data_IF_668262114179
#
_entry.id   IF_668262114179
#
_cell.length_a   1.000
_cell.length_b   1.000
_cell.length_c   1.000
_cell.angle_alpha   90.00
_cell.angle_beta   90.00
_cell.angle_gamma   90.00
#
_symmetry.space_group_name_H-M   'P 1'
#
loop_
_entity.id
_entity.type
_entity.pdbx_description
1 polymer ?
#
# COMPACT_ATOMS: atom_id res chain seq x y z
N UNK A 1 -18.63 1.57 -22.82
CA UNK A 1 -18.32 2.39 -21.61
C UNK A 1 -17.04 3.78 -22.04
N UNK A 2 -16.76 4.53 -21.96
CA UNK A 2 -15.40 5.09 -21.87
C UNK A 2 -14.68 4.81 -20.58
N UNK A 3 -13.20 4.33 -20.78
CA UNK A 3 -12.28 3.92 -20.01
C UNK A 3 -11.92 4.85 -19.37
N UNK A 4 -12.17 4.73 -17.85
CA UNK A 4 -11.51 5.89 -16.65
C UNK A 4 -10.33 5.69 -16.73
N UNK A 5 -9.72 7.51 -17.22
CA UNK A 5 -8.65 7.69 -16.85
C UNK A 5 -7.80 7.74 -15.79
N UNK A 6 -6.78 7.46 -15.27
CA UNK A 6 -6.86 7.77 -14.13
C UNK A 6 -4.85 8.26 -14.15
N UNK A 7 -4.99 9.13 -13.13
CA UNK A 7 -3.74 9.51 -12.58
C UNK A 7 -3.62 9.71 -11.50
N UNK A 8 -1.67 9.49 -11.14
CA UNK A 8 -1.50 8.92 -9.62
C UNK A 8 -0.48 9.68 -9.16
N UNK A 9 -1.09 10.41 -8.22
CA UNK A 9 -0.20 11.60 -7.66
C UNK A 9 0.72 11.73 -6.24
N UNK A 10 1.41 10.44 -6.17
CA UNK A 10 2.40 9.67 -5.28
C UNK A 10 2.63 8.19 -5.83
N UNK A 11 2.97 8.12 -6.63
CA UNK A 11 2.89 7.20 -7.44
C UNK A 11 3.66 5.99 -7.08
N UNK A 12 4.44 6.12 -6.20
CA UNK A 12 5.42 5.31 -5.52
C UNK A 12 5.65 3.77 -6.69
N UNK A 13 5.83 2.40 -5.70
CA UNK A 13 5.91 1.13 -6.74
C UNK A 13 5.05 1.17 -7.86
N UNK A 14 3.92 1.73 -7.75
CA UNK A 14 2.81 1.78 -8.45
C UNK A 14 1.98 0.60 -7.88
N UNK A 15 1.54 0.78 -6.67
CA UNK A 15 0.49 -0.46 -6.00
C UNK A 15 -0.18 0.25 -6.49
N UNK A 16 -1.19 1.15 -5.88
CA UNK A 16 -2.64 1.52 -6.45
C UNK A 16 -2.82 2.08 -8.08
N UNK A 17 -1.67 2.04 -8.46
CA UNK A 17 -2.05 2.28 -10.19
C UNK A 17 -2.46 1.01 -10.64
N UNK A 18 -1.67 -0.26 -9.80
CA UNK A 18 -1.85 -1.64 -10.57
C UNK A 18 -3.58 -2.08 -9.91
N UNK A 19 -4.02 -2.21 -9.29
CA UNK A 19 -4.67 -2.00 -8.60
C UNK A 19 -6.12 -1.47 -9.60
N UNK A 20 -5.99 -0.10 -9.46
CA UNK A 20 -6.76 0.76 -10.39
C UNK A 20 -6.73 0.02 -11.97
N UNK A 21 -5.51 -0.27 -12.65
CA UNK A 21 -5.55 -0.98 -13.79
C UNK A 21 -6.87 -2.52 -13.83
N UNK A 22 -6.01 -3.26 -12.61
CA UNK A 22 -7.03 -4.59 -12.54
C UNK A 22 -8.82 -4.26 -12.47
N UNK A 23 -9.07 -2.87 -11.65
CA UNK A 23 -10.26 -2.28 -11.59
C UNK A 23 -11.08 -2.21 -13.26
N UNK A 24 -9.99 -2.05 -14.16
CA UNK A 24 -10.30 -1.66 -15.21
C UNK A 24 -10.11 -0.21 -15.54
N UNK A 25 -9.07 0.40 -14.73
CA UNK A 25 -9.13 1.79 -15.51
C UNK A 25 -7.53 2.06 -16.52
N UNK A 26 -7.50 3.15 -16.90
CA UNK A 26 -6.57 3.07 -17.79
C UNK A 26 -5.40 4.62 -16.87
N UNK A 27 -4.35 3.90 -16.63
CA UNK A 27 -3.01 4.86 -16.18
C UNK A 27 -2.36 5.36 -16.93
N UNK A 28 -3.18 6.87 -17.18
CA UNK A 28 -2.42 7.87 -18.10
C UNK A 28 -1.13 8.04 -17.93
N UNK A 29 -1.35 8.65 -16.18
CA UNK A 29 0.23 9.10 -15.88
C UNK A 29 0.30 8.82 -14.38
N UNK A 30 1.54 9.03 -13.93
CA UNK A 30 1.84 9.25 -12.57
C UNK A 30 3.36 10.33 -12.25
N UNK A 31 3.06 10.48 -11.18
CA UNK A 31 4.00 11.46 -10.52
C UNK A 31 4.77 10.62 -8.83
N UNK A 32 6.15 10.82 -8.96
CA UNK A 32 6.76 10.86 -7.74
C UNK A 32 8.01 11.77 -7.84
N UNK A 33 8.68 11.42 -6.60
CA UNK A 33 9.92 12.31 -6.54
C UNK A 33 11.25 11.66 -6.62
N UNK A 34 11.14 10.39 -6.21
CA UNK A 34 12.11 9.08 -5.80
C UNK A 34 12.11 8.60 -6.71
N UNK A 35 13.81 8.55 -7.35
CA UNK A 35 13.73 7.94 -8.80
C UNK A 35 13.55 6.31 -8.80
N UNK A 36 13.89 5.70 -7.67
CA UNK A 36 13.79 4.08 -7.59
C UNK A 36 11.95 3.71 -7.79
N UNK A 37 11.23 4.69 -7.10
CA UNK A 37 9.67 4.43 -7.56
C UNK A 37 9.13 4.94 -9.00
N UNK A 38 9.70 5.57 -9.25
CA UNK A 38 9.95 6.27 -10.64
C UNK A 38 10.28 5.03 -12.37
N UNK A 39 11.40 4.64 -11.52
CA UNK A 39 11.58 3.41 -12.33
C UNK A 39 11.29 1.77 -12.34
N UNK A 40 10.62 1.80 -11.14
CA UNK A 40 9.26 0.82 -10.80
C UNK A 40 7.81 0.94 -11.50
N UNK A 41 7.69 2.42 -11.65
CA UNK A 41 6.45 2.69 -12.27
C UNK A 41 6.23 2.44 -13.76
N UNK A 42 7.75 3.30 -14.27
CA UNK A 42 7.76 2.78 -15.92
C UNK A 42 8.02 1.16 -16.54
N UNK A 43 8.72 0.59 -15.63
CA UNK A 43 8.30 -0.95 -16.15
C UNK A 43 7.27 -1.72 -16.26
N UNK A 44 6.02 -0.76 -15.54
CA UNK A 44 5.09 -1.66 -15.10
C UNK A 44 3.95 -0.38 -16.22
N UNK A 45 3.60 0.35 -16.63
CA UNK A 45 3.32 1.39 -16.99
C UNK A 45 3.79 2.33 -18.22
N UNK A 46 4.48 1.43 -19.63
CA UNK A 46 5.11 2.11 -20.66
C UNK A 46 4.56 2.89 -21.17
N UNK A 47 3.14 2.89 -20.98
CA UNK A 47 2.15 4.14 -22.02
C UNK A 47 1.69 5.34 -21.13
N UNK A 48 2.16 4.85 -20.17
CA UNK A 48 1.70 6.46 -19.13
C UNK A 48 2.77 7.51 -18.92
N UNK A 49 2.35 8.77 -18.76
CA UNK A 49 2.99 9.72 -18.96
C UNK A 49 3.77 9.98 -17.28
N UNK A 50 5.11 9.70 -16.87
CA UNK A 50 5.96 9.67 -15.93
C UNK A 50 6.82 10.99 -15.71
N UNK A 51 6.30 11.39 -14.59
CA UNK A 51 6.50 12.95 -14.30
C UNK A 51 7.46 12.23 -12.68
N UNK A 52 9.08 12.75 -12.60
CA UNK A 52 9.94 12.75 -11.65
C UNK A 52 10.03 13.89 -11.28
N UNK A 53 9.14 14.61 -10.16
CA UNK A 53 9.23 15.83 -9.56
C UNK A 53 8.55 16.12 -8.39
N UNK A 54 8.65 17.02 -7.88
CA UNK A 54 8.10 17.13 -6.74
C UNK A 54 6.54 18.21 -7.42
N UNK A 55 5.30 17.66 -6.82
CA UNK A 55 4.32 17.80 -7.22
C UNK A 55 3.71 18.95 -6.85
N UNK A 56 4.38 19.51 -6.04
CA UNK A 56 4.30 20.85 -5.36
C UNK A 56 4.42 21.77 -6.24
N UNK A 57 6.07 21.64 -7.16
CA UNK A 57 6.04 22.32 -8.42
C UNK A 57 5.19 21.76 -9.66
N UNK A 58 5.16 20.51 -9.62
CA UNK A 58 4.91 20.34 -11.01
C UNK A 58 3.24 20.77 -11.24
N UNK A 59 2.34 21.24 -11.99
CA UNK A 59 0.79 22.13 -11.72
C UNK A 59 0.32 21.27 -12.21
N UNK A 60 -1.29 21.00 -12.30
CA UNK A 60 -1.99 20.66 -13.29
C UNK A 60 -2.24 21.02 -14.43
N UNK A 61 -2.17 21.92 -15.26
CA UNK A 61 -2.08 21.93 -16.02
C UNK A 61 -1.09 21.19 -17.25
N UNK A 62 -0.23 21.44 -16.59
CA UNK A 62 1.13 20.54 -17.20
C UNK A 62 0.71 19.03 -17.19
N UNK A 63 -0.06 18.56 -15.91
CA UNK A 63 -0.10 17.41 -16.72
C UNK A 63 -1.08 16.90 -17.57
N UNK A 64 -2.14 17.55 -17.52
CA UNK A 64 -3.35 17.69 -18.42
C UNK A 64 -3.10 18.06 -19.59
N UNK A 65 -1.46 18.45 -20.12
CA UNK A 65 -1.38 19.21 -22.10
C UNK A 65 -0.92 17.81 -22.35
N UNK A 66 -0.29 17.04 -21.10
CA UNK A 66 0.18 16.19 -21.50
C UNK A 66 -1.00 14.09 -21.42
N UNK A 67 -1.55 14.34 -20.50
CA UNK A 67 -2.40 12.93 -19.92
C UNK A 67 -3.43 13.59 -20.60
N UNK A 68 -4.07 14.44 -21.08
CA UNK A 68 -5.21 15.07 -21.67
C UNK A 68 -6.27 14.77 -20.06
N UNK A 69 -7.58 14.68 -20.06
CA UNK A 69 -8.28 14.77 -18.65
C UNK A 69 -8.30 13.48 -18.21
N UNK A 70 -8.69 13.71 -16.97
CA UNK A 70 -8.39 12.76 -15.48
C UNK A 70 -9.64 12.35 -15.55
N UNK A 71 -10.34 10.86 -15.08
CA UNK A 71 -11.26 10.44 -14.53
C UNK A 71 -11.26 10.44 -12.84
N UNK A 72 -10.49 10.02 -12.58
CA UNK A 72 -10.10 9.27 -11.56
C UNK A 72 -8.79 9.92 -11.20
N UNK A 73 -8.80 10.44 -10.11
CA UNK A 73 -7.31 11.01 -9.27
C UNK A 73 -6.49 10.36 -7.61
N UNK A 74 -5.72 9.66 -8.39
CA UNK A 74 -5.33 8.68 -7.09
C UNK A 74 -4.07 9.76 -6.32
N UNK A 75 -4.31 9.38 -4.90
CA UNK A 75 -3.62 10.04 -4.04
C UNK A 75 -3.06 9.02 -2.88
N UNK A 76 -1.70 9.17 -2.94
CA UNK A 76 -1.21 8.39 -1.68
C UNK A 76 -0.37 9.10 -0.76
N UNK A 77 -0.63 10.60 -0.27
CA UNK A 77 0.67 11.30 0.23
C UNK A 77 1.70 10.65 1.44
N UNK A 78 2.86 11.27 1.72
CA UNK A 78 3.47 10.65 2.35
C UNK A 78 2.74 10.26 4.00
N UNK A 79 2.96 9.43 4.64
CA UNK A 79 2.58 9.31 5.65
C UNK A 79 3.81 9.11 6.97
N UNK A 80 4.28 9.96 6.87
CA UNK A 80 6.01 9.84 7.92
C UNK A 80 5.74 10.63 9.24
N UNK A 81 4.77 11.83 9.36
CA UNK A 81 4.49 12.03 10.31
C UNK A 81 3.18 11.69 10.82
N UNK A 82 2.23 10.96 10.46
CA UNK A 82 1.23 10.20 10.98
C UNK A 82 1.59 8.99 11.36
N UNK A 83 2.79 8.17 11.57
CA UNK A 83 2.97 6.55 11.47
C UNK A 83 3.16 6.52 13.19
N UNK A 84 2.92 5.46 14.08
CA UNK A 84 3.72 4.99 15.64
C UNK A 84 5.16 4.92 15.41
N UNK A 85 5.29 4.38 13.92
CA UNK A 85 6.60 4.01 13.88
C UNK A 85 7.74 4.67 14.15
N UNK A 86 8.79 4.79 14.98
CA UNK A 86 9.73 6.57 15.98
C UNK A 86 10.52 6.32 14.46
N UNK A 87 11.23 8.05 14.67
CA UNK A 87 12.63 8.53 14.10
C UNK A 87 12.46 9.89 15.27
N UNK A 88 13.55 10.35 16.25
CA UNK A 88 13.37 11.35 16.94
C UNK A 88 13.91 12.59 16.24
N UNK A 89 13.42 12.83 14.79
CA UNK A 89 14.03 14.00 14.12
C UNK A 89 12.22 14.89 14.13
N UNK A 90 12.68 16.10 14.29
CA UNK A 90 11.71 17.52 14.38
C UNK A 90 10.55 17.12 13.30
N UNK A 91 9.45 17.47 13.15
CA UNK A 91 8.45 17.07 12.86
C UNK A 91 8.49 18.58 11.85
N UNK A 92 8.32 18.15 10.28
CA UNK A 92 8.20 18.99 9.17
C UNK A 92 6.61 19.09 8.88
N UNK A 93 5.98 20.38 9.38
CA UNK A 93 4.39 20.47 8.92
C UNK A 93 4.66 20.18 7.52
N UNK A 94 5.85 20.97 6.44
CA UNK A 94 5.63 20.81 4.78
C UNK A 94 5.27 19.18 4.30
N UNK A 95 5.39 18.17 4.91
CA UNK A 95 4.95 16.72 4.41
C UNK A 95 3.58 17.15 4.84
N UNK A 96 3.18 16.97 5.72
CA UNK A 96 1.51 17.06 6.23
C UNK A 96 0.69 17.95 4.97
N UNK A 97 1.52 19.00 4.44
CA UNK A 97 0.64 20.06 3.38
C UNK A 97 0.92 19.31 2.08
N UNK A 98 1.19 17.84 1.71
CA UNK A 98 1.08 17.34 0.45
C UNK A 98 0.01 16.58 0.41
N UNK A 99 -0.77 16.42 1.61
CA UNK A 99 -2.21 15.90 1.35
C UNK A 99 -3.25 17.49 0.67
N UNK A 100 -2.73 18.11 0.98
CA UNK A 100 -3.49 19.24 0.14
C UNK A 100 -3.50 19.56 -1.41
N UNK A 101 -2.30 18.97 -2.11
CA UNK A 101 -2.46 18.82 -3.14
C UNK A 101 -2.95 18.28 -3.65
N UNK A 102 -4.26 17.50 -3.52
CA UNK A 102 -5.05 16.82 -4.10
C UNK A 102 -6.04 17.91 -4.23
N UNK A 103 -6.19 19.08 -3.16
CA UNK A 103 -7.16 20.10 -3.14
C UNK A 103 -6.98 20.64 -4.84
N UNK A 104 -5.53 20.93 -4.65
CA UNK A 104 -5.00 22.19 -5.55
C UNK A 104 -5.26 21.07 -6.78
N UNK A 105 -5.05 19.74 -7.49
CA UNK A 105 -5.30 19.48 -8.74
C UNK A 105 -6.42 19.19 -8.70
N UNK A 106 -7.77 18.78 -8.24
CA UNK A 106 -9.11 18.81 -7.92
C UNK A 106 -9.86 20.17 -8.22
N UNK A 107 -9.26 20.73 -8.52
CA UNK A 107 -9.50 22.15 -8.34
C UNK A 107 -9.65 22.47 -10.07
N UNK A 108 -8.74 22.21 -10.27
CA UNK A 108 -8.32 22.51 -12.22
C UNK A 108 -8.62 21.45 -13.33
N UNK A 109 -8.70 20.04 -12.47
CA UNK A 109 -8.71 18.82 -13.35
C UNK A 109 -10.09 18.78 -12.98
N UNK A 110 -10.70 18.75 -12.02
CA UNK A 110 -11.99 18.29 -11.45
C UNK A 110 -12.51 16.58 -11.88
N UNK A 111 -11.43 16.27 -11.47
CA UNK A 111 -11.81 14.46 -11.89
C UNK A 111 -13.58 14.06 -11.21
N UNK A 112 -13.84 12.88 -11.67
CA UNK A 112 -15.16 12.47 -11.04
C UNK A 112 -15.34 12.09 -10.32
N UNK A 113 -13.82 11.55 -9.85
CA UNK A 113 -13.47 10.45 -8.69
C UNK A 113 -12.05 10.81 -8.52
N UNK A 114 -12.02 11.00 -7.06
CA UNK A 114 -10.63 10.93 -6.02
C UNK A 114 -10.27 10.02 -5.03
N UNK A 115 -9.09 9.34 -4.98
CA UNK A 115 -8.96 8.04 -3.91
C UNK A 115 -7.88 8.92 -3.36
N UNK A 116 -8.13 9.20 -1.63
CA UNK A 116 -6.92 9.59 -1.00
C UNK A 116 -6.33 7.66 0.11
N UNK A 117 -5.53 7.70 0.23
CA UNK A 117 -5.17 6.84 0.93
C UNK A 117 -3.85 7.58 2.12
N UNK A 118 -4.05 6.65 3.23
CA UNK A 118 -2.93 7.08 4.54
C UNK A 118 -2.93 6.20 5.34
N UNK A 119 -1.98 6.26 6.93
CA UNK A 119 -2.09 5.41 7.67
C UNK A 119 -3.22 5.90 8.59
N UNK A 120 -4.17 5.27 9.77
CA UNK A 120 -5.27 5.13 10.40
C UNK A 120 -5.25 6.27 11.34
N UNK A 121 -3.68 6.69 11.34
CA UNK A 121 -3.36 8.05 12.85
C UNK A 121 -3.15 9.17 11.93
N UNK A 122 -3.53 9.09 10.49
CA UNK A 122 -4.22 10.57 9.83
C UNK A 122 -4.76 11.34 10.32
N UNK A 123 -6.41 10.76 10.80
CA UNK A 123 -7.07 10.70 11.70
C UNK A 123 -6.92 12.46 13.25
N UNK A 124 -6.05 11.86 13.73
CA UNK A 124 -5.78 12.84 14.97
C UNK A 124 -5.07 13.89 14.35
N UNK A 125 -4.88 13.99 12.68
CA UNK A 125 -4.02 15.54 12.45
C UNK A 125 -5.12 16.46 12.81
N UNK A 126 -4.47 17.77 12.93
CA UNK A 126 -5.34 19.11 13.56
C UNK A 126 -5.66 19.64 11.80
N UNK A 127 -4.92 19.16 10.86
CA UNK A 127 -5.90 19.61 10.01
C UNK A 127 -6.43 18.94 8.83
N UNK A 128 -6.79 17.46 9.49
CA UNK A 128 -7.67 16.12 8.64
C UNK A 128 -8.94 16.58 8.37
N UNK A 129 -10.01 17.56 9.27
CA UNK A 129 -11.12 18.30 9.05
C UNK A 129 -11.41 19.17 7.65
N UNK A 130 -10.17 20.16 8.19
CA UNK A 130 -9.86 20.98 6.90
C UNK A 130 -9.91 20.33 5.62
N UNK A 131 -8.90 19.22 5.46
CA UNK A 131 -9.13 18.27 4.14
C UNK A 131 -10.34 18.09 3.58
N UNK A 132 -11.31 17.43 4.74
CA UNK A 132 -12.20 16.97 4.10
C UNK A 132 -13.39 18.25 3.80
N UNK A 133 -13.52 19.65 4.68
CA UNK A 133 -14.22 20.15 4.46
C UNK A 133 -13.88 21.12 2.65
N UNK A 134 -12.72 20.79 2.35
CA UNK A 134 -12.44 21.52 1.07
C UNK A 134 -12.54 20.49 -0.30
N UNK A 135 -12.55 19.19 0.33
CA UNK A 135 -13.43 17.76 -0.75
C UNK A 135 -14.64 18.70 -0.75
N UNK A 136 -15.90 18.46 0.32
CA UNK A 136 -16.90 18.69 0.25
C UNK A 136 -17.11 20.38 -0.50
N UNK A 137 -16.38 21.52 -0.47
CA UNK A 137 -16.00 22.62 -0.81
C UNK A 137 -16.43 22.25 -2.57
N UNK A 138 -15.55 21.38 -3.09
CA UNK A 138 -15.13 20.86 -4.45
C UNK A 138 -16.58 20.40 -4.67
N UNK A 139 -17.40 20.52 -3.63
CA UNK A 139 -18.35 19.38 -4.03
C UNK A 139 -18.59 17.83 -4.48
N UNK A 140 -17.75 17.33 -3.61
CA UNK A 140 -17.43 15.95 -3.78
C UNK A 140 -18.37 15.59 -2.34
N UNK A 141 -19.20 14.56 -2.90
CA UNK A 141 -19.47 13.46 -1.98
C UNK A 141 -18.15 12.43 -1.19
N UNK A 142 -17.87 12.15 0.27
CA UNK A 142 -16.45 11.92 0.83
C UNK A 142 -17.55 10.66 1.78
N UNK A 143 -16.84 9.50 1.23
CA UNK A 143 -16.90 8.32 2.30
C UNK A 143 -15.80 8.34 3.17
N UNK A 144 -15.07 8.25 3.71
CA UNK A 144 -14.37 7.79 4.56
C UNK A 144 -14.03 5.94 5.31
N UNK A 145 -13.39 5.34 4.76
CA UNK A 145 -13.31 4.22 5.65
C UNK A 145 -12.04 3.58 6.00
N UNK A 146 -12.03 2.64 6.69
CA UNK A 146 -10.49 2.05 7.27
C UNK A 146 -10.68 0.43 6.48
N UNK A 147 -9.94 0.07 5.47
CA UNK A 147 -9.92 -1.19 4.79
C UNK A 147 -8.36 -1.85 5.61
N UNK A 148 -8.97 -2.89 5.59
CA UNK A 148 -8.23 -4.37 6.01
C UNK A 148 -7.42 -5.16 4.87
N UNK A 149 -6.58 -5.20 4.33
CA UNK A 149 -5.97 -5.61 3.10
C UNK A 149 -6.03 -7.17 3.04
N UNK A 150 -6.38 -7.48 4.55
CA UNK A 150 -6.35 -9.13 4.75
C UNK A 150 -7.66 -9.40 4.08
N UNK A 151 -8.53 -8.92 4.07
CA UNK A 151 -10.29 -9.02 3.42
C UNK A 151 -10.34 -9.08 1.86
N UNK A 152 -9.08 -8.53 1.35
CA UNK A 152 -8.75 -8.43 -0.09
C UNK A 152 -8.24 -9.51 -0.68
N UNK A 153 -8.19 -10.66 -0.43
CA UNK A 153 -6.87 -11.48 -1.05
C UNK A 153 -5.32 -11.56 -0.68
N UNK A 154 -5.09 -10.92 -0.05
CA UNK A 154 -3.66 -10.70 0.48
C UNK A 154 -3.37 -10.99 1.47
N UNK A 155 -1.85 -11.79 1.71
CA UNK A 155 -1.38 -12.40 2.58
C UNK A 155 -1.35 -11.58 3.93
N UNK A 156 -1.70 -10.24 4.33
CA UNK A 156 -1.00 -8.94 4.97
C UNK A 156 -2.38 -8.42 5.37
N UNK A 157 -2.17 -8.20 7.20
CA UNK A 157 -2.71 -7.64 7.58
C UNK A 157 -2.32 -6.28 7.80
N UNK A 158 -2.88 -5.07 6.68
CA UNK A 158 -2.70 -3.76 6.63
C UNK A 158 -3.74 -3.14 6.80
N UNK A 159 -4.32 -2.37 8.00
CA UNK A 159 -5.57 -1.42 8.02
C UNK A 159 -4.61 -0.10 7.40
N UNK A 160 -5.52 0.66 6.54
CA UNK A 160 -5.37 1.86 5.87
C UNK A 160 -6.49 2.73 5.95
N UNK A 161 -6.71 4.10 6.02
CA UNK A 161 -7.52 4.74 5.86
C UNK A 161 -7.58 5.22 4.08
N UNK A 162 -8.71 5.09 3.67
CA UNK A 162 -9.35 5.76 2.32
C UNK A 162 -10.49 7.11 2.48
N UNK A 163 -10.49 7.75 2.06
CA UNK A 163 -11.18 8.75 1.33
C UNK A 163 -11.52 8.48 0.23
N UNK A 164 -12.81 8.19 0.06
CA UNK A 164 -12.83 8.40 -1.48
C UNK A 164 -14.13 8.94 -1.87
N UNK A 165 -14.23 10.03 -2.88
CA UNK A 165 -15.08 10.85 -2.91
C UNK A 165 -15.08 10.65 -4.63
N UNK A 166 -16.62 11.85 -4.85
CA UNK A 166 -17.35 11.04 -6.07
C UNK A 166 -17.92 12.30 -6.13
N UNK A 167 -17.93 13.30 -7.38
CA UNK A 167 -18.73 14.50 -8.02
C UNK A 167 -20.45 14.02 -7.97
N UNK A 168 -20.69 13.22 -7.97
CA UNK A 168 -22.12 12.83 -8.84
C UNK A 168 -23.05 12.43 -7.45
N UNK A 169 -22.21 11.16 -6.68
CA UNK A 169 -23.06 10.86 -5.79
C UNK A 169 -22.18 10.14 -4.11
N UNK A 170 -22.70 10.12 -3.26
CA UNK A 170 -22.18 9.32 -2.51
C UNK A 170 -21.30 7.63 -3.01
N UNK A 171 -20.05 8.05 -2.32
CA UNK A 171 -19.85 6.70 -3.07
C UNK A 171 -20.00 5.71 -2.23
N UNK A 172 -20.31 3.81 -2.61
CA UNK A 172 -20.15 2.78 -1.86
C UNK A 172 -19.14 2.17 -0.90
N UNK A 173 -19.54 1.64 0.49
CA UNK A 173 -18.85 0.99 0.73
C UNK A 173 -18.16 0.12 0.45
N UNK A 174 -16.96 -0.08 0.31
CA UNK A 174 -15.84 -1.04 -0.19
C UNK A 174 -15.97 -2.60 0.75
N UNK A 175 -17.12 -3.58 0.35
CA UNK A 175 -16.68 -4.91 1.39
C UNK A 175 -15.23 -5.59 1.28
N UNK A 176 -14.95 -6.29 1.74
CA UNK A 176 -14.13 -7.49 1.71
C UNK A 176 -14.53 -7.84 1.06
N UNK A 177 -13.68 -8.87 -0.08
CA UNK A 177 -14.15 -9.65 -1.04
C UNK A 177 -13.79 -11.24 -0.56
N UNK A 178 -13.31 -11.76 0.47
CA UNK A 178 -12.89 -12.95 0.73
C UNK A 178 -13.02 -12.89 2.24
N UNK A 179 -13.68 -13.98 3.03
CA UNK A 179 -13.79 -14.42 4.41
C UNK A 179 -12.74 -15.23 4.84
N UNK A 180 -12.00 -15.70 4.12
CA UNK A 180 -10.91 -16.62 4.10
C UNK A 180 -9.63 -15.85 4.16
N UNK A 181 -9.16 -15.57 5.19
CA UNK A 181 -7.20 -14.92 5.10
C UNK A 181 -6.68 -15.45 4.32
N UNK A 182 -5.89 -15.27 3.46
CA UNK A 182 -4.29 -15.76 3.11
C UNK A 182 -2.99 -15.50 3.93
N UNK A 183 -2.20 -16.45 4.34
CA UNK A 183 -1.04 -16.08 5.42
C UNK A 183 0.00 -16.67 4.90
N UNK A 184 1.08 -16.61 5.89
CA UNK A 184 2.23 -16.48 5.61
C UNK A 184 3.09 -17.98 4.42
N UNK A 185 2.36 -19.03 4.68
CA UNK A 185 2.56 -19.80 3.80
C UNK A 185 1.94 -19.63 2.82
N UNK A 186 1.16 -19.07 2.13
CA UNK A 186 1.00 -18.28 0.82
C UNK A 186 1.69 -17.42 0.13
N UNK A 187 2.44 -17.28 0.63
CA UNK A 187 3.52 -15.93 0.11
C UNK A 187 5.42 -16.84 0.38
N UNK A 188 5.43 -17.45 1.23
CA UNK A 188 6.93 -18.30 2.08
C UNK A 188 7.49 -19.20 0.59
N UNK A 189 8.03 -19.13 0.23
CA UNK A 189 9.34 -20.20 -0.56
C UNK A 189 9.87 -21.31 0.10
N UNK A 190 8.94 -22.27 -0.12
CA UNK A 190 9.85 -23.53 1.02
C UNK A 190 10.60 -24.35 0.15
N UNK A 191 11.24 -23.96 -1.10
CA UNK A 191 12.38 -24.42 -1.62
C UNK A 191 13.71 -24.61 -1.16
N UNK A 192 14.65 -25.10 -1.30
CA UNK A 192 15.92 -24.35 -1.13
C UNK A 192 16.57 -23.03 -1.86
N UNK A 193 15.74 -22.21 -2.74
CA UNK A 193 16.11 -21.15 -3.03
C UNK A 193 17.08 -20.57 -2.37
N UNK A 194 16.99 -20.23 -1.31
CA UNK A 194 17.56 -19.39 0.19
C UNK A 194 17.89 -19.84 1.18
N UNK A 195 19.46 -19.74 1.44
CA UNK A 195 20.53 -19.93 2.23
C UNK A 195 19.61 -19.73 3.64
N UNK A 196 19.73 -20.42 4.69
CA UNK A 196 19.44 -20.15 5.83
C UNK A 196 20.86 -20.51 7.32
N UNK A 197 20.45 -20.16 7.42
CA UNK A 197 21.49 -19.81 8.59
C UNK A 197 20.94 -20.16 10.38
N UNK A 198 22.14 -20.78 11.22
CA UNK A 198 21.38 -21.54 12.60
C UNK A 198 20.94 -20.25 13.41
N UNK A 199 19.60 -20.36 13.74
CA UNK A 199 19.56 -19.26 14.47
C UNK A 199 20.21 -19.32 15.78
N UNK A 200 20.86 -19.90 16.52
CA UNK A 200 21.88 -19.69 17.61
C UNK A 200 22.92 -19.72 17.05
N UNK A 201 23.58 -18.80 17.26
CA UNK A 201 24.82 -18.83 17.23
C UNK A 201 25.83 -17.70 18.09
N UNK A 202 27.19 -18.03 17.97
CA UNK A 202 28.09 -16.88 19.20
C UNK A 202 27.92 -15.57 18.95
N UNK A 203 27.28 -15.17 17.58
CA UNK A 203 27.04 -13.45 17.57
C UNK A 203 25.89 -13.37 17.09
N UNK A 204 24.86 -14.16 17.63
CA UNK A 204 23.31 -13.54 17.04
C UNK A 204 23.06 -12.76 18.21
N UNK A 205 22.12 -11.50 18.29
CA UNK A 205 21.52 -10.61 18.81
C UNK A 205 20.87 -11.21 19.72
N UNK A 206 20.69 -11.16 21.39
CA UNK A 206 20.06 -11.57 21.98
C UNK A 206 19.11 -11.14 22.28
N UNK A 207 18.54 -9.96 21.61
CA UNK A 207 17.09 -9.62 21.22
C UNK A 207 16.71 -10.60 20.59
N UNK A 208 17.19 -11.16 19.40
CA UNK A 208 16.62 -12.22 18.23
C UNK A 208 16.53 -13.18 18.93
N UNK A 209 17.35 -13.73 19.77
CA UNK A 209 16.91 -15.39 20.78
C UNK A 209 15.71 -14.82 21.87
N UNK A 210 15.61 -13.80 22.66
CA UNK A 210 14.47 -13.84 23.11
C UNK A 210 12.76 -13.38 22.63
N UNK A 211 13.10 -13.14 21.14
CA UNK A 211 11.85 -13.19 20.31
C UNK A 211 11.84 -14.64 20.28
N UNK A 212 12.86 -14.77 19.54
CA UNK A 212 12.41 -16.75 19.04
C UNK A 212 12.25 -17.98 20.30
N UNK A 213 12.67 -17.53 21.46
CA UNK A 213 12.74 -18.15 22.94
C UNK A 213 10.70 -18.13 23.12
N UNK A 214 10.32 -16.80 23.09
CA UNK A 214 9.31 -16.41 23.23
C UNK A 214 7.96 -17.12 22.66
N UNK A 215 8.46 -17.33 21.06
CA UNK A 215 7.72 -18.02 20.37
C UNK A 215 7.97 -19.56 20.51
N UNK A 216 8.90 -20.19 20.60
CA UNK A 216 9.41 -21.88 21.40
C UNK A 216 8.24 -22.11 22.41
N UNK A 217 8.58 -21.10 23.10
CA UNK A 217 7.64 -21.51 24.73
C UNK A 217 6.51 -21.87 24.44
N UNK A 218 5.31 -20.54 23.60
CA UNK A 218 4.57 -20.41 23.42
C UNK A 218 3.42 -21.49 22.23
N UNK A 219 4.71 -21.85 20.99
CA UNK A 219 4.18 -22.63 20.21
C UNK A 219 4.73 -24.12 20.12
N UNK A 220 5.65 -24.32 20.90
CA UNK A 220 6.38 -25.74 21.21
C UNK A 220 7.81 -25.32 19.67
N UNK A 221 8.87 -26.51 20.53
CA UNK A 221 10.02 -26.61 19.43
C UNK A 221 9.96 -26.57 18.22
N UNK A 222 8.98 -27.70 17.54
CA UNK A 222 8.99 -28.63 16.33
C UNK A 222 8.00 -27.42 15.40
N UNK A 223 7.53 -26.00 15.76
CA UNK A 223 7.01 -25.30 15.17
C UNK A 223 7.28 -23.80 14.53
N UNK A 224 7.35 -23.72 12.86
CA UNK A 224 7.58 -22.93 12.04
C UNK A 224 6.96 -21.64 13.31
N UNK A 225 8.02 -20.26 13.21
CA UNK A 225 7.27 -19.01 12.83
C UNK A 225 8.04 -17.82 12.36
N UNK A 226 7.20 -16.85 12.44
CA UNK A 226 8.15 -15.92 12.21
C UNK A 226 9.04 -14.92 13.56
N UNK A 227 9.80 -14.34 12.92
CA UNK A 227 10.74 -13.24 14.09
C UNK A 227 10.33 -12.12 13.80
N UNK A 228 9.88 -10.72 14.27
CA UNK A 228 9.18 -9.35 13.88
C UNK A 228 10.17 -8.98 14.60
N UNK A 229 10.82 -8.00 13.78
CA UNK A 229 11.54 -7.09 14.30
C UNK A 229 10.90 -5.29 14.24
N UNK A 230 11.06 -4.48 15.22
CA UNK A 230 10.93 -3.18 15.28
C UNK A 230 9.19 -3.19 15.39
N UNK A 231 8.89 -3.53 16.08
CA UNK A 231 7.44 -4.02 16.29
C UNK A 231 7.34 -3.12 18.01
N UNK A 232 5.86 -2.38 18.03
CA UNK A 232 5.90 -1.58 19.40
C UNK A 232 4.34 -2.15 19.52
N UNK A 233 3.91 -3.69 19.12
CA UNK A 233 2.28 -4.06 19.30
C UNK A 233 2.41 -5.45 20.06
N UNK A 234 3.27 -4.98 21.11
CA UNK A 234 3.07 -5.78 22.26
C UNK A 234 2.86 -7.13 21.64
N UNK A 235 3.17 -8.09 20.58
CA UNK A 235 2.83 -8.75 20.16
C UNK A 235 4.49 -9.89 20.75
N UNK A 236 4.84 -10.14 21.44
CA UNK A 236 6.11 -10.38 21.84
C UNK A 236 7.73 -10.47 20.93
N UNK A 237 7.17 -9.81 19.69
CA UNK A 237 8.58 -10.01 18.62
C UNK A 237 8.27 -10.92 17.66
N UNK A 238 7.39 -11.87 17.58
CA UNK A 238 7.10 -12.76 16.96
C UNK A 238 5.79 -13.05 16.25
N UNK A 239 5.48 -14.23 15.12
CA UNK A 239 4.15 -14.01 14.66
C UNK A 239 3.94 -15.68 13.72
N UNK A 240 2.53 -16.05 13.82
CA UNK A 240 2.42 -17.49 13.66
C UNK A 240 2.15 -17.33 12.34
N UNK A 241 2.63 -18.78 11.31
CA UNK A 241 2.56 -18.85 10.23
C UNK A 241 1.12 -18.80 9.30
N UNK A 242 0.41 -19.52 9.87
CA UNK A 242 -1.40 -19.45 9.56
C UNK A 242 -1.90 -18.44 10.01
N UNK A 243 -1.41 -17.10 9.68
CA UNK A 243 -1.85 -15.49 10.26
C UNK A 243 -1.51 -14.91 9.03
N UNK A 244 -2.49 -13.65 8.59
CA UNK A 244 -1.76 -13.10 7.59
C UNK A 244 -0.61 -12.27 8.53
N UNK A 245 0.76 -11.85 7.30
CA UNK A 245 1.90 -10.85 7.65
C UNK A 245 1.61 -9.80 8.41
N UNK A 246 1.94 -9.50 9.83
CA UNK A 246 1.91 -7.99 9.89
C UNK A 246 2.67 -6.46 8.80
N UNK A 247 1.71 -5.79 9.08
CA UNK A 247 2.33 -4.91 8.14
C UNK A 247 3.77 -4.86 7.59
N UNK A 248 3.98 -4.64 6.03
CA UNK A 248 5.43 -4.38 5.30
C UNK A 248 5.72 -3.32 6.25
N UNK A 249 6.66 -2.31 6.23
CA UNK A 249 7.01 -0.87 6.56
C UNK A 249 8.06 -1.15 5.67
N UNK A 250 9.08 0.28 5.36
CA UNK A 250 10.04 0.07 4.50
C UNK A 250 11.37 0.28 5.14
N UNK A 251 11.09 -0.89 6.35
CA UNK A 251 12.99 -1.60 6.79
C UNK A 251 12.16 -2.80 6.78
N UNK A 252 13.32 -3.86 6.38
CA UNK A 252 12.84 -5.27 6.21
C UNK A 252 12.70 -6.03 8.23
N UNK A 253 11.93 -6.30 8.31
CA UNK A 253 11.83 -6.81 9.49
C UNK A 253 10.75 -8.19 9.61
N UNK A 254 11.07 -9.12 8.96
CA UNK A 254 10.51 -10.44 9.15
C UNK A 254 11.45 -10.99 9.05
N UNK A 255 11.73 -12.27 9.67
CA UNK A 255 12.64 -13.44 9.70
C UNK A 255 11.72 -14.86 10.30
N UNK A 256 11.72 -15.81 9.00
CA UNK A 256 11.81 -16.81 9.01
C UNK A 256 12.20 -17.91 9.60
N UNK A 257 11.89 -19.02 10.61
CA UNK A 257 12.50 -19.64 11.88
C UNK A 257 11.83 -21.05 11.22
N UNK A 258 12.69 -21.69 10.55
CA UNK A 258 12.36 -23.43 10.82
C UNK A 258 12.95 -25.03 11.17
N UNK A 259 12.24 -25.12 12.01
CA UNK A 259 12.80 -26.24 12.94
C UNK A 259 13.48 -27.85 12.27
N UNK A 260 14.69 -27.95 12.52
CA UNK A 260 15.76 -28.74 12.35
C UNK A 260 15.71 -30.19 13.40
N UNK A 261 15.78 -31.33 12.97
CA UNK A 261 16.73 -31.85 13.87
C UNK A 261 17.71 -30.96 15.01
N UNK A 262 18.43 -30.54 14.44
CA UNK A 262 19.61 -29.88 15.30
C UNK A 262 19.09 -28.69 16.05
N UNK A 263 18.17 -28.13 15.82
CA UNK A 263 17.63 -27.21 16.46
C UNK A 263 17.01 -25.87 15.40
N UNK A 264 17.07 -24.93 15.40
CA UNK A 264 16.44 -23.71 14.13
C UNK A 264 17.64 -23.39 13.65
N UNK A 265 16.86 -23.51 12.16
CA UNK A 265 16.93 -22.21 11.20
C UNK A 265 16.55 -21.14 10.79
N UNK A 266 16.98 -20.16 10.27
CA UNK A 266 16.53 -18.55 10.09
C UNK A 266 17.08 -17.64 8.81
N UNK A 267 16.16 -17.36 8.60
CA UNK A 267 16.36 -16.11 6.96
C UNK A 267 15.76 -14.90 7.60
N UNK A 268 16.26 -13.78 6.88
CA UNK A 268 14.54 -13.07 6.84
C UNK A 268 13.80 -13.42 5.11
N UNK A 269 12.54 -12.94 5.35
CA UNK A 269 11.58 -12.84 4.05
C UNK A 269 12.49 -12.55 2.89
N UNK A 270 12.25 -12.84 1.61
CA UNK A 270 13.02 -11.98 0.87
C UNK A 270 12.44 -11.59 -0.20
N UNK A 271 12.22 -10.27 -1.16
CA UNK A 271 11.66 -9.38 -1.66
C UNK A 271 10.29 -9.91 -2.30
N UNK A 272 10.53 -11.23 -2.91
CA UNK A 272 9.34 -11.98 -3.70
C UNK A 272 8.60 -12.25 -3.01
N UNK A 273 8.91 -12.99 -1.94
CA UNK A 273 7.61 -13.79 -0.54
C UNK A 273 7.10 -12.03 -0.15
N UNK A 274 7.47 -10.98 -0.36
CA UNK A 274 7.16 -9.57 -0.02
C UNK A 274 6.57 -9.22 -0.93
N UNK A 275 6.94 -9.33 -1.88
CA UNK A 275 6.18 -8.84 -3.41
C UNK A 275 4.53 -9.45 -3.46
N UNK A 276 4.83 -10.65 -3.70
CA UNK A 276 3.40 -11.53 -2.71
C UNK A 276 2.07 -11.41 -1.91
N UNK A 277 3.05 -10.92 -1.03
CA UNK A 277 2.14 -10.23 0.52
C UNK A 277 1.48 -9.01 0.40
N UNK A 278 1.74 -8.28 -0.50
CA UNK A 278 1.41 -6.76 -1.00
C UNK A 278 0.30 -7.18 -2.65
N UNK A 279 0.42 -8.19 -2.67
CA UNK A 279 -0.33 -8.30 -4.07
C UNK A 279 -0.29 -7.99 -5.68
N UNK A 280 1.44 -7.24 -5.50
CA UNK A 280 2.04 -7.72 -6.62
C UNK A 280 2.06 -9.27 -7.58
N UNK A 281 1.58 -9.33 -8.71
CA UNK A 281 1.74 -10.63 -9.62
C UNK A 281 3.23 -10.81 -9.91
N UNK A 282 3.06 -12.09 -10.46
CA UNK A 282 4.65 -12.44 -10.83
C UNK A 282 5.47 -11.56 -12.27
N UNK A 283 4.07 -11.10 -12.88
CA UNK A 283 4.60 -10.44 -14.02
C UNK A 283 5.07 -8.72 -13.71
N UNK A 284 4.57 -8.67 -12.34
CA UNK A 284 5.01 -7.03 -11.72
C UNK A 284 6.35 -6.80 -11.66
N UNK A 285 6.89 -5.98 -12.09
CA UNK A 285 8.58 -5.88 -11.93
C UNK A 285 9.19 -4.77 -11.45
N UNK A 286 10.48 -4.66 -10.87
CA UNK A 286 10.99 -4.03 -9.51
C UNK A 286 11.71 -3.53 -10.58
N UNK A 287 12.74 -2.38 -10.13
CA UNK A 287 14.19 -2.38 -10.68
C UNK A 287 14.84 -2.68 -10.26
N UNK A 288 16.31 -2.77 -10.66
CA UNK A 288 17.53 -3.53 -9.64
C UNK A 288 18.14 -2.81 -9.19
N UNK A 289 17.48 -2.68 -7.82
CA UNK A 289 18.00 -1.68 -6.85
C UNK A 289 18.29 -2.56 -5.87
N UNK A 290 18.81 -2.09 -4.79
CA UNK A 290 19.55 -2.60 -3.25
C UNK A 290 17.71 -3.46 -2.86
N UNK A 291 18.20 -4.34 -2.06
CA UNK A 291 17.61 -5.30 -1.17
C UNK A 291 16.48 -4.03 -0.56
N UNK A 292 17.43 -3.35 0.39
CA UNK A 292 16.61 -2.43 0.98
C UNK A 292 15.22 -1.74 0.71
N UNK A 293 16.24 -0.91 -0.96
CA UNK A 293 15.44 0.17 -1.92
C UNK A 293 13.90 -0.87 -1.91
N UNK A 294 14.41 -2.41 -2.68
CA UNK A 294 12.84 -3.01 -2.76
C UNK A 294 12.11 -3.27 -1.85
N UNK A 295 12.72 -3.71 -0.27
CA UNK A 295 11.61 -3.41 0.65
C UNK A 295 10.99 -2.22 1.26
N UNK A 296 11.55 -1.05 0.79
CA UNK A 296 10.85 0.36 1.21
C UNK A 296 9.55 0.60 0.22
N UNK A 297 10.26 0.02 -1.13
CA UNK A 297 9.24 0.38 -2.61
C UNK A 297 7.90 -0.31 -2.08
N UNK A 298 8.11 -1.68 -1.92
CA UNK A 298 6.77 -2.39 -1.31
C UNK A 298 6.34 -1.56 -0.08
N UNK A 299 6.78 -1.08 0.92
CA UNK A 299 6.85 -0.92 2.25
C UNK A 299 5.84 0.41 1.98
N UNK A 300 5.86 1.32 1.00
CA UNK A 300 5.22 2.51 0.76
C UNK A 300 4.01 2.28 0.16
N UNK A 301 3.98 1.00 -0.86
CA UNK A 301 2.46 1.03 -1.94
C UNK A 301 1.77 0.64 -0.99
N UNK A 302 0.46 0.92 -1.66
CA UNK A 302 -0.67 0.40 -1.06
C UNK A 302 -0.74 -1.46 -1.67
N UNK A 303 -1.54 -2.14 -0.97
CA UNK A 303 -2.00 -3.46 -1.16
C UNK A 303 -3.21 -3.30 -2.94
N UNK A 304 -2.69 -4.20 -4.21
CA UNK A 304 -3.41 -3.36 -5.47
C UNK A 304 -4.41 -4.45 -5.35
N UNK A 305 -5.04 -5.36 -4.76
CA UNK A 305 -6.63 -5.61 -4.81
C UNK A 305 -7.59 -5.17 -4.14
N UNK A 306 -6.71 -4.18 -2.69
CA UNK A 306 -7.97 -3.07 -2.49
C UNK A 306 -8.25 -1.99 -3.22
N UNK A 307 -7.00 -1.70 -3.81
CA UNK A 307 -7.39 0.02 -4.91
C UNK A 307 -7.93 -0.96 -6.35
N UNK A 308 -8.01 -2.09 -6.75
CA UNK A 308 -9.11 -3.31 -7.77
C UNK A 308 -10.19 -2.96 -6.85
N UNK A 309 -10.47 -3.32 -6.15
CA UNK A 309 -12.21 -3.57 -5.47
C UNK A 309 -12.18 -1.94 -5.18
N UNK A 310 -11.80 -0.99 -5.05
CA UNK A 310 -12.59 0.34 -4.57
C UNK A 310 -12.74 0.64 -6.34
N UNK A 311 -12.01 0.30 -7.40
CA UNK A 311 -12.06 0.78 -8.78
C UNK A 311 -13.22 0.24 -9.53
N UNK A 312 -13.63 -1.00 -8.88
CA UNK A 312 -14.43 -2.07 -8.74
C UNK A 312 -15.95 -1.61 -8.83
N UNK A 313 -15.85 -0.83 -7.55
CA UNK A 313 -16.93 -0.31 -6.91
C UNK A 313 -17.31 0.74 -7.99
N UNK A 314 -16.77 1.73 -7.68
CA UNK A 314 -16.79 2.94 -8.79
C UNK A 314 -17.81 2.82 -10.16
N UNK A 315 -17.25 1.90 -10.69
CA UNK A 315 -17.29 1.93 -11.98
C UNK A 315 -18.65 1.09 -11.85
N UNK A 316 -19.30 0.13 -11.20
CA UNK A 316 -20.41 -0.67 -11.05
C UNK A 316 -21.51 0.57 -10.10
N UNK A 317 -21.19 1.56 -9.99
CA UNK A 317 -22.41 2.68 -9.40
C UNK A 317 -22.37 3.55 -10.60
N UNK A 318 -21.14 3.78 -11.40
CA UNK A 318 -21.42 3.90 -12.80
C UNK A 318 -22.18 3.59 -13.80
N UNK A 319 -22.40 1.99 -13.77
CA UNK A 319 -22.80 1.16 -14.42
C UNK A 319 -24.40 1.68 -14.14
N UNK A 320 -25.31 1.49 -12.76
CA UNK A 320 -26.42 1.19 -12.33
C UNK A 320 -27.08 2.84 -13.04
N UNK A 321 -26.12 4.17 -12.90
CA UNK A 321 -26.68 4.89 -13.13
C UNK A 321 -26.66 5.31 -14.24
N UNK A 322 -26.00 4.88 -15.37
CA UNK A 322 -26.34 5.08 -16.91
C UNK A 322 -27.64 4.15 -17.08
N UNK A 323 -27.77 2.85 -17.10
CA UNK A 323 -29.32 2.04 -16.89
C UNK A 323 -30.65 2.99 -16.54
N UNK A 324 -30.16 3.55 -15.40
CA UNK A 324 -31.28 4.27 -14.83
C UNK A 324 -31.97 5.37 -15.73
N UNK A 325 -30.72 5.89 -15.94
CA UNK A 325 -30.67 6.99 -16.95
C UNK A 325 -31.53 6.69 -18.34
N UNK A 326 -31.36 5.69 -18.65
CA UNK A 326 -31.40 4.92 -20.04
C UNK A 326 -33.23 4.39 -20.19
N UNK A 327 -33.14 4.16 -18.89
CA UNK A 327 -34.58 3.87 -18.43
C UNK A 327 -35.74 4.85 -18.25
N UNK A 328 -35.26 6.08 -18.11
CA UNK A 328 -36.02 7.38 -17.51
C UNK A 328 -36.54 8.12 -18.92
#
# INVERSE_FOLDING_TARGET
MDQIRTFDMFCGAGGSSLGAREGGAKIVGGVDLWGPAVDSFRLNFPEAHVFQQDLRILTPEDVLEKTGPIDLLISSPECTHHTCARGSKPRSEESKDTAFQVIRYAEVMKPRWITLENVVHMKPWGRYKELMEELVRLKYNVREQVIDASGFGVAQRRRRLFMIADLMEMPCQVAPISTTHRNVWDILDRTEKYKMTPLRRPNRAKETLARADRAIAELGGDKPFLIVYYGTDGGGGWQRMDSPLRTITTVDRFAYVKPTTDGHLMRMLQPDELRKAMGFPDSYSFPDVTRREKVKLMGNAVCSPVMEAIVASLRAAESINKERKDAA
#
